data_IF_411308019445
#
_entry.id   IF_411308019445
#
_cell.length_a   1.000
_cell.length_b   1.000
_cell.length_c   1.000
_cell.angle_alpha   90.00
_cell.angle_beta   90.00
_cell.angle_gamma   90.00
#
_symmetry.space_group_name_H-M   'P 1'
#
loop_
_entity.id
_entity.type
_entity.pdbx_description
1 polymer ?
#
# COMPACT_ATOMS: atom_id res chain seq x y z
N UNK A 1 9.90 -20.65 1.68
CA UNK A 1 10.19 -21.79 2.30
C UNK A 1 11.44 -22.28 2.86
N UNK A 2 12.53 -21.45 3.57
CA UNK A 2 12.88 -21.77 4.44
C UNK A 2 12.44 -21.89 5.74
N UNK A 3 11.27 -21.19 6.21
CA UNK A 3 10.48 -21.88 7.78
C UNK A 3 10.08 -23.27 7.49
N UNK A 4 9.72 -23.50 6.42
CA UNK A 4 8.96 -24.61 6.23
C UNK A 4 10.35 -25.76 6.43
N UNK A 5 11.46 -25.53 5.64
CA UNK A 5 12.34 -26.76 5.85
C UNK A 5 12.97 -26.51 7.36
N UNK A 6 12.64 -25.69 8.33
CA UNK A 6 13.53 -25.39 9.88
C UNK A 6 12.03 -26.06 10.44
N UNK A 7 10.78 -26.16 10.30
CA UNK A 7 9.55 -26.82 10.98
C UNK A 7 9.61 -28.14 10.89
N UNK A 8 10.12 -28.50 9.81
CA UNK A 8 9.92 -29.57 9.20
C UNK A 8 11.14 -30.60 9.37
N UNK A 9 12.04 -30.39 9.82
CA UNK A 9 13.34 -30.60 10.34
C UNK A 9 13.19 -30.60 11.76
N UNK A 10 12.40 -30.30 12.47
CA UNK A 10 12.41 -30.41 14.02
C UNK A 10 13.21 -28.92 14.79
N UNK A 11 13.45 -28.31 13.29
CA UNK A 11 14.51 -27.18 14.44
C UNK A 11 13.92 -26.07 14.43
N UNK A 12 12.79 -25.77 15.06
CA UNK A 12 12.25 -24.31 15.36
C UNK A 12 12.56 -24.19 16.41
N UNK A 13 12.68 -22.86 16.66
CA UNK A 13 12.96 -22.27 17.64
C UNK A 13 11.82 -21.63 18.64
N UNK A 14 12.01 -22.47 19.78
CA UNK A 14 10.14 -21.71 20.12
C UNK A 14 10.91 -20.21 20.78
N UNK A 15 11.75 -20.00 20.99
CA UNK A 15 12.08 -18.57 21.96
C UNK A 15 11.43 -17.22 20.93
N UNK A 16 11.11 -17.64 20.07
CA UNK A 16 10.44 -16.82 18.73
C UNK A 16 8.94 -16.92 18.94
N UNK A 17 8.38 -16.88 19.76
CA UNK A 17 6.68 -16.80 19.95
C UNK A 17 6.24 -16.15 18.40
N UNK A 18 5.04 -17.11 18.11
CA UNK A 18 4.08 -15.98 16.75
C UNK A 18 2.85 -14.94 18.39
N UNK A 19 3.15 -13.63 18.08
CA UNK A 19 2.35 -12.93 18.63
C UNK A 19 1.28 -12.26 17.95
N UNK A 20 0.63 -12.70 18.97
CA UNK A 20 -1.25 -12.46 18.53
C UNK A 20 -2.05 -11.39 19.14
N UNK A 21 -3.80 -10.96 19.15
CA UNK A 21 -4.12 -9.87 19.41
C UNK A 21 -5.75 -10.93 18.99
N UNK A 22 -6.40 -10.52 20.08
CA UNK A 22 -8.08 -11.33 19.56
C UNK A 22 -8.54 -9.95 18.70
N UNK A 23 -8.91 -10.66 17.51
CA UNK A 23 -9.46 -9.68 16.18
C UNK A 23 -10.98 -8.46 16.94
N UNK A 24 -11.24 -9.44 18.25
CA UNK A 24 -12.61 -8.73 18.61
C UNK A 24 -12.09 -7.54 19.48
N UNK A 25 -11.24 -7.16 19.97
CA UNK A 25 -10.89 -6.32 20.97
C UNK A 25 -9.77 -5.66 19.70
N UNK A 26 -9.30 -5.84 18.55
CA UNK A 26 -8.91 -5.21 17.69
C UNK A 26 -10.18 -4.23 16.87
N UNK A 27 -11.25 -4.57 16.76
CA UNK A 27 -12.50 -4.12 15.88
C UNK A 27 -12.88 -3.10 17.39
N UNK A 28 -13.26 -3.41 18.14
CA UNK A 28 -13.51 -2.84 19.18
C UNK A 28 -12.88 -1.47 19.33
N UNK A 29 -11.64 -1.54 19.20
CA UNK A 29 -10.70 -0.71 19.20
C UNK A 29 -10.24 0.52 18.03
N UNK A 30 -11.27 0.26 17.21
CA UNK A 30 -11.87 0.81 15.87
C UNK A 30 -11.19 0.53 14.84
N UNK A 31 -10.19 -0.69 15.00
CA UNK A 31 -9.60 -1.12 13.73
C UNK A 31 -9.97 -1.59 12.64
N UNK A 32 -10.00 -1.76 11.56
CA UNK A 32 -10.54 -2.60 10.77
C UNK A 32 -9.53 -3.79 10.48
N UNK A 33 -10.23 -4.77 10.54
CA UNK A 33 -9.74 -6.42 10.69
C UNK A 33 -10.02 -7.13 9.47
N UNK A 34 -9.69 -7.69 8.84
CA UNK A 34 -9.77 -8.48 7.64
C UNK A 34 -9.50 -9.99 7.50
N UNK A 35 -9.86 -10.75 6.92
CA UNK A 35 -9.67 -12.24 6.61
C UNK A 35 -8.30 -12.45 6.03
N UNK A 36 -7.91 -13.39 5.29
CA UNK A 36 -6.91 -14.15 4.73
C UNK A 36 -7.63 -13.75 3.03
N UNK A 37 -8.54 -13.55 2.91
CA UNK A 37 -9.32 -12.85 1.50
C UNK A 37 -8.94 -11.70 1.35
N UNK A 38 -9.18 -10.66 2.43
CA UNK A 38 -9.18 -9.67 2.39
C UNK A 38 -10.47 -8.85 3.09
N UNK A 39 -11.55 -10.04 3.33
CA UNK A 39 -12.68 -9.11 3.63
C UNK A 39 -12.81 -9.03 4.74
N UNK A 40 -13.58 -7.68 5.11
CA UNK A 40 -13.39 -6.86 6.53
C UNK A 40 -14.38 -8.16 7.25
N UNK A 41 -14.28 -8.35 8.75
CA UNK A 41 -15.04 -8.84 9.51
C UNK A 41 -15.36 -7.70 10.79
N UNK A 42 -17.06 -8.58 11.05
CA UNK A 42 -17.85 -7.50 11.83
C UNK A 42 -17.13 -8.11 13.00
N UNK A 43 -17.55 -7.45 14.41
CA UNK A 43 -17.17 -8.02 15.69
C UNK A 43 -17.60 -9.25 15.90
N UNK A 44 -18.70 -9.70 15.81
CA UNK A 44 -18.98 -11.12 15.80
C UNK A 44 -18.38 -12.51 14.79
N UNK A 45 -18.53 -11.95 13.95
CA UNK A 45 -17.44 -12.68 12.88
C UNK A 45 -16.06 -12.58 13.38
N UNK A 46 -15.16 -11.67 14.13
CA UNK A 46 -14.08 -11.74 14.75
C UNK A 46 -13.67 -12.71 16.08
N UNK A 47 -14.71 -13.36 16.82
CA UNK A 47 -15.02 -13.80 18.29
C UNK A 47 -14.36 -15.10 17.64
N UNK A 48 -13.34 -15.29 18.31
CA UNK A 48 -12.73 -16.76 18.30
C UNK A 48 -11.28 -16.75 17.92
N UNK A 49 -11.20 -15.41 16.79
CA UNK A 49 -10.57 -14.85 15.96
C UNK A 49 -9.06 -14.42 16.33
N UNK A 50 -7.90 -14.39 16.12
CA UNK A 50 -6.80 -13.92 16.19
C UNK A 50 -5.90 -12.97 14.84
N UNK A 51 -5.53 -12.01 15.50
CA UNK A 51 -4.64 -11.30 14.52
C UNK A 51 -2.99 -11.44 14.86
N UNK A 52 -2.55 -12.25 13.44
CA UNK A 52 -0.73 -11.53 13.99
C UNK A 52 0.08 -10.63 14.39
N UNK A 53 0.59 -10.23 14.95
CA UNK A 53 1.46 -9.42 15.24
C UNK A 53 2.34 -9.38 14.52
N UNK A 54 2.82 -10.53 14.89
CA UNK A 54 4.43 -10.47 14.53
C UNK A 54 4.20 -12.40 13.99
N UNK A 55 5.73 -12.92 13.45
CA UNK A 55 5.34 -14.24 13.28
C UNK A 55 4.26 -14.98 11.99
N UNK A 56 4.00 -13.99 10.79
CA UNK A 56 3.03 -14.14 9.62
C UNK A 56 4.25 -15.41 9.17
N UNK A 57 5.09 -15.49 8.73
CA UNK A 57 5.90 -16.17 7.35
C UNK A 57 5.96 -17.44 8.53
N UNK A 58 6.14 -17.38 9.88
CA UNK A 58 5.98 -18.77 10.77
C UNK A 58 4.67 -19.56 10.59
N UNK A 59 3.70 -18.47 11.05
CA UNK A 59 2.33 -18.80 11.09
C UNK A 59 1.75 -19.93 9.46
N UNK A 60 2.34 -19.11 8.16
CA UNK A 60 2.12 -19.27 7.36
C UNK A 60 3.03 -20.83 7.06
N UNK A 61 3.68 -21.08 7.16
CA UNK A 61 4.95 -22.07 7.36
C UNK A 61 4.11 -23.32 7.97
N UNK A 62 3.83 -22.83 9.28
CA UNK A 62 3.08 -24.61 9.91
C UNK A 62 1.52 -24.38 9.34
N UNK A 63 0.59 -23.54 8.80
CA UNK A 63 -0.55 -23.87 8.01
C UNK A 63 -0.03 -24.40 6.64
N UNK A 64 1.07 -24.70 5.79
CA UNK A 64 1.32 -25.45 4.67
C UNK A 64 1.93 -26.59 5.18
N UNK A 65 2.23 -26.82 6.17
CA UNK A 65 2.78 -28.17 7.42
C UNK A 65 1.34 -29.12 7.21
N UNK A 66 0.83 -28.58 7.97
CA UNK A 66 -1.01 -28.73 8.65
C UNK A 66 -1.32 -29.53 7.16
N UNK A 67 -1.30 -28.62 6.45
CA UNK A 67 -2.51 -29.28 5.31
C UNK A 67 -1.54 -30.29 4.59
N UNK A 68 -0.39 -30.49 4.66
CA UNK A 68 -0.12 -31.82 4.03
C UNK A 68 -0.10 -33.21 5.28
N UNK A 69 0.45 -32.73 6.44
CA UNK A 69 1.17 -34.10 7.33
C UNK A 69 -0.30 -33.97 8.19
N UNK A 70 -1.12 -32.73 8.80
CA UNK A 70 -2.60 -33.02 9.50
C UNK A 70 -1.41 -32.89 11.33
N UNK A 71 -2.31 -32.27 11.79
CA UNK A 71 -1.74 -32.35 13.69
C UNK A 71 -0.75 -31.63 13.60
N UNK A 72 -0.34 -30.72 12.98
CA UNK A 72 0.55 -29.48 12.80
C UNK A 72 0.50 -28.21 14.57
N UNK A 73 1.07 -28.27 15.37
CA UNK A 73 0.82 -27.63 16.07
C UNK A 73 1.83 -26.27 16.46
N UNK A 74 1.26 -24.90 16.49
CA UNK A 74 2.36 -24.37 16.74
C UNK A 74 2.98 -23.94 18.38
N UNK A 75 3.94 -24.04 18.58
CA UNK A 75 4.34 -24.42 20.15
C UNK A 75 4.13 -23.43 21.10
N UNK A 76 4.04 -21.97 20.47
CA UNK A 76 4.78 -21.15 21.14
C UNK A 76 4.12 -20.02 20.62
N UNK A 77 2.84 -19.82 20.75
CA UNK A 77 2.22 -18.65 20.85
C UNK A 77 1.43 -17.58 21.90
N UNK A 78 2.04 -16.28 21.89
CA UNK A 78 1.80 -15.27 22.88
C UNK A 78 0.51 -14.54 22.68
N UNK A 79 -0.23 -14.52 23.31
CA UNK A 79 -1.39 -13.57 22.98
C UNK A 79 -1.23 -11.96 23.56
N UNK A 80 -0.96 -11.11 23.37
CA UNK A 80 -0.78 -9.77 23.71
C UNK A 80 -1.98 -9.40 23.71
N UNK A 81 -2.19 -8.60 25.46
CA UNK A 81 -3.27 -7.74 25.56
C UNK A 81 -2.01 -6.15 25.41
N UNK A 82 -2.82 -5.44 24.27
CA UNK A 82 -2.11 -4.20 23.65
C UNK A 82 -3.42 -3.17 23.96
N UNK A 83 -2.95 -1.55 24.89
CA UNK A 83 -4.14 -0.62 25.17
C UNK A 83 -3.63 0.27 23.52
N UNK A 84 -2.60 0.42 23.31
CA UNK A 84 -1.70 0.86 21.97
C UNK A 84 -1.18 -0.18 21.27
N UNK A 85 -1.93 -0.35 20.17
CA UNK A 85 -1.01 -0.94 18.63
C UNK A 85 -0.34 -0.62 17.77
N UNK A 86 -0.49 0.96 17.64
CA UNK A 86 0.26 1.67 16.84
C UNK A 86 1.46 2.13 17.35
N UNK A 87 1.73 1.62 18.97
CA UNK A 87 3.01 2.40 19.06
C UNK A 87 3.69 0.41 19.47
N UNK A 88 3.25 0.00 19.48
CA UNK A 88 4.01 -1.72 19.70
C UNK A 88 4.21 -2.38 18.19
N UNK A 89 3.08 -1.79 17.29
CA UNK A 89 3.49 -2.30 16.14
C UNK A 89 4.74 -1.33 15.59
N UNK A 90 5.17 -0.04 16.04
CA UNK A 90 6.14 0.37 15.45
C UNK A 90 7.23 -0.06 16.19
N UNK A 91 6.83 -0.08 17.65
CA UNK A 91 8.31 -0.75 18.38
C UNK A 91 9.13 -2.25 17.59
N UNK A 92 8.04 -2.87 17.34
CA UNK A 92 8.55 -4.25 16.49
C UNK A 92 8.81 -4.17 14.64
N UNK A 93 8.57 -3.01 14.66
CA UNK A 93 9.14 -2.44 13.47
C UNK A 93 10.56 -2.23 13.29
N UNK A 94 11.07 -1.27 14.30
CA UNK A 94 12.34 -0.97 14.77
C UNK A 94 13.57 -1.83 14.88
N UNK A 95 12.78 -3.47 14.99
CA UNK A 95 13.35 -4.72 14.86
C UNK A 95 13.76 -4.81 13.49
N UNK A 96 12.46 -4.70 12.84
CA UNK A 96 12.34 -5.68 11.42
C UNK A 96 12.00 -4.45 10.15
N UNK A 97 12.83 -3.63 10.07
CA UNK A 97 12.66 -2.63 9.12
C UNK A 97 11.56 -3.26 7.77
N UNK A 98 10.41 -2.15 8.34
CA UNK A 98 9.34 -2.46 7.77
C UNK A 98 9.14 -1.38 6.47
N UNK A 99 9.41 -2.01 4.96
CA UNK A 99 9.34 -0.91 3.95
C UNK A 99 7.94 -0.03 3.75
N UNK A 100 8.37 1.06 3.28
CA UNK A 100 7.53 1.89 2.71
C UNK A 100 5.88 1.50 2.61
N UNK A 101 5.81 0.09 1.80
CA UNK A 101 4.67 -0.32 1.25
C UNK A 101 3.71 -0.90 2.69
N UNK A 102 4.37 -1.67 3.75
CA UNK A 102 4.21 -2.27 4.77
C UNK A 102 3.77 -0.91 5.81
N UNK A 103 4.43 0.07 5.93
CA UNK A 103 4.16 1.42 6.73
C UNK A 103 2.87 1.94 6.14
N UNK A 104 2.38 1.86 4.81
CA UNK A 104 1.23 2.62 3.97
C UNK A 104 -0.21 1.67 4.49
N UNK A 105 0.08 0.57 4.07
CA UNK A 105 -0.75 -0.77 4.27
C UNK A 105 -1.69 -0.69 5.97
N UNK A 106 -0.55 -0.27 7.25
CA UNK A 106 -1.00 -0.14 8.50
C UNK A 106 -1.51 1.32 8.55
N UNK A 107 -0.95 1.99 7.90
CA UNK A 107 -1.23 3.18 8.00
C UNK A 107 -2.78 3.44 7.32
N UNK A 108 -3.25 3.28 6.51
CA UNK A 108 -4.45 2.88 5.97
C UNK A 108 -5.12 2.10 6.79
N UNK A 109 -4.97 0.47 7.31
CA UNK A 109 -5.89 0.02 8.61
C UNK A 109 -6.53 1.13 9.95
N UNK A 110 -5.34 1.72 10.21
CA UNK A 110 -4.86 1.75 11.54
C UNK A 110 -5.74 3.60 11.57
N UNK A 111 -5.85 4.49 11.30
CA UNK A 111 -5.83 5.79 10.48
C UNK A 111 -6.86 6.09 10.14
N UNK A 112 -7.84 5.53 9.15
CA UNK A 112 -8.95 6.16 8.93
C UNK A 112 -9.07 7.26 7.69
N UNK A 113 -8.12 7.37 7.14
CA UNK A 113 -7.68 8.72 6.28
C UNK A 113 -7.60 7.99 5.24
N UNK A 114 -8.74 8.77 4.76
CA UNK A 114 -8.74 8.44 2.70
C UNK A 114 -7.63 8.63 1.87
N UNK A 115 -6.80 9.09 2.36
CA UNK A 115 -5.62 8.85 1.52
C UNK A 115 -4.30 8.14 1.17
N UNK A 116 -4.34 7.68 3.03
CA UNK A 116 -3.28 5.78 3.08
C UNK A 116 -4.35 5.32 2.22
N UNK A 117 -5.39 4.97 2.46
CA UNK A 117 -6.34 4.10 2.04
C UNK A 117 -6.37 3.76 0.80
N UNK A 118 -6.40 5.06 0.02
CA UNK A 118 -6.51 4.80 -1.45
C UNK A 118 -4.99 4.77 -1.73
N UNK A 119 -3.84 5.13 -1.43
CA UNK A 119 -2.62 4.64 -1.34
C UNK A 119 -2.45 3.12 -1.73
N UNK A 120 -2.78 2.54 -0.11
CA UNK A 120 -2.57 1.05 0.24
C UNK A 120 -3.59 0.56 -1.33
N UNK A 121 -4.53 1.05 -1.71
CA UNK A 121 -5.25 0.03 -2.99
C UNK A 121 -4.35 0.27 -4.30
N UNK A 122 -3.34 1.55 -4.57
CA UNK A 122 -2.81 1.44 -5.57
C UNK A 122 -1.35 1.03 -5.43
N UNK A 123 -0.94 0.68 -4.43
CA UNK A 123 0.40 -0.41 -4.05
C UNK A 123 0.01 -1.80 -4.23
N UNK A 124 -1.13 -1.87 -3.74
CA UNK A 124 -1.99 -3.69 -4.38
C UNK A 124 -1.73 -3.58 -5.84
N UNK A 125 -2.18 -2.69 -6.37
CA UNK A 125 -2.42 -2.72 -8.08
C UNK A 125 -0.69 -2.83 -8.69
N UNK A 126 0.32 -2.87 -7.46
CA UNK A 126 1.68 -2.68 -8.37
C UNK A 126 2.52 -1.38 -8.20
N UNK A 127 1.41 -0.30 -7.79
CA UNK A 127 2.30 0.98 -7.56
C UNK A 127 3.27 1.13 -6.49
N UNK A 128 4.50 1.87 -6.67
CA UNK A 128 5.27 2.24 -5.22
C UNK A 128 4.83 3.12 -4.94
N UNK A 129 4.83 3.37 -3.83
CA UNK A 129 4.74 3.96 -2.21
C UNK A 129 4.86 5.64 -2.69
N UNK A 130 5.86 6.35 -3.83
CA UNK A 130 6.56 7.38 -3.92
C UNK A 130 5.18 8.10 -5.17
N UNK A 131 5.08 6.87 -6.00
CA UNK A 131 4.11 7.32 -7.31
C UNK A 131 2.90 7.68 -6.54
N UNK A 132 2.27 6.82 -5.58
CA UNK A 132 1.00 7.00 -4.59
C UNK A 132 0.74 8.11 -4.27
N UNK A 133 1.73 8.71 -3.38
CA UNK A 133 1.90 9.75 -2.61
C UNK A 133 1.66 11.16 -3.97
N UNK A 134 2.51 10.97 -4.87
CA UNK A 134 2.62 11.94 -6.01
C UNK A 134 1.14 11.91 -6.81
N UNK A 135 0.34 11.04 -7.00
CA UNK A 135 -1.04 10.79 -7.51
C UNK A 135 -1.92 11.58 -7.16
N UNK A 136 -2.07 11.42 -5.02
CA UNK A 136 -3.16 11.94 -4.61
C UNK A 136 -2.32 12.99 -3.98
N UNK A 137 -1.50 13.67 -3.97
CA UNK A 137 -1.32 14.54 -3.29
C UNK A 137 -0.21 15.56 -3.63
N UNK A 138 0.37 15.36 -5.35
CA UNK A 138 1.25 16.33 -5.99
C UNK A 138 2.80 16.27 -4.89
N UNK A 139 2.79 15.29 -4.09
CA UNK A 139 4.31 15.35 -3.29
C UNK A 139 4.55 14.40 -3.05
N UNK A 140 6.16 13.66 -2.48
CA UNK A 140 5.93 12.14 -2.06
C UNK A 140 5.87 12.36 -0.47
N UNK A 141 5.35 11.34 -0.26
CA UNK A 141 4.91 11.14 1.69
C UNK A 141 6.12 10.64 2.18
N UNK A 142 6.45 11.70 3.06
CA UNK A 142 8.25 10.75 3.69
C UNK A 142 7.67 9.85 4.68
N UNK A 143 8.77 9.46 5.00
CA UNK A 143 8.20 8.25 5.96
C UNK A 143 8.09 8.50 7.24
N UNK A 144 8.81 9.91 7.84
CA UNK A 144 8.66 10.55 9.03
C UNK A 144 7.10 10.76 9.30
N UNK A 145 5.98 11.07 8.54
CA UNK A 145 4.47 10.99 8.35
C UNK A 145 4.23 10.11 8.59
N UNK A 146 4.57 8.77 7.97
CA UNK A 146 3.50 8.13 8.13
C UNK A 146 4.21 7.28 9.56
N UNK A 147 5.31 7.57 10.56
CA UNK A 147 5.72 6.64 11.33
C UNK A 147 5.02 8.00 12.33
N UNK A 148 4.41 8.78 12.51
CA UNK A 148 3.58 10.03 12.97
C UNK A 148 2.03 9.07 12.75
N UNK A 149 1.78 8.73 11.90
CA UNK A 149 0.39 8.43 11.38
C UNK A 149 0.49 6.77 12.13
N UNK A 150 1.40 6.02 12.24
CA UNK A 150 1.34 4.60 13.21
C UNK A 150 1.41 4.98 14.67
N UNK A 151 1.79 5.78 14.95
CA UNK A 151 1.58 6.80 16.59
C UNK A 151 -0.12 7.35 16.79
N UNK A 152 -0.31 7.69 16.15
CA UNK A 152 -1.80 8.64 16.11
C UNK A 152 -1.08 9.62 16.80
N UNK A 153 0.27 10.20 16.14
CA UNK A 153 0.17 11.57 16.56
C UNK A 153 -0.21 12.79 15.62
N UNK A 154 -0.13 13.74 15.99
CA UNK A 154 -0.52 14.73 14.71
C UNK A 154 0.40 14.57 13.61
N UNK A 155 -0.30 15.18 12.68
CA UNK A 155 0.76 15.02 11.77
C UNK A 155 0.17 15.87 10.33
N UNK A 156 1.30 17.08 9.47
CA UNK A 156 1.09 17.45 8.92
C UNK A 156 2.10 16.88 7.36
N UNK A 157 1.39 16.78 6.41
CA UNK A 157 1.53 16.46 5.20
C UNK A 157 2.47 17.50 4.69
N UNK A 158 3.77 17.43 3.69
CA UNK A 158 4.35 18.20 3.25
C UNK A 158 4.10 19.78 2.51
N UNK A 159 4.77 20.91 2.41
CA UNK A 159 4.23 22.17 2.10
C UNK A 159 4.06 21.90 0.86
N UNK A 160 2.48 22.41 0.24
CA UNK A 160 2.13 22.38 -1.10
C UNK A 160 1.76 21.62 -1.09
N UNK A 161 1.29 19.86 -0.07
CA UNK A 161 0.89 19.04 -0.80
C UNK A 161 -0.90 18.88 -0.98
N UNK A 162 -1.60 19.12 -1.84
CA UNK A 162 -3.15 19.69 -1.32
C UNK A 162 -3.23 17.69 -1.76
N UNK A 163 -4.67 17.18 -0.93
CA UNK A 163 -4.92 15.86 -0.82
C UNK A 163 -5.85 16.43 -1.98
N UNK A 164 -6.37 15.28 -2.91
CA UNK A 164 -7.26 15.17 -4.18
C UNK A 164 -7.03 13.44 -4.97
N UNK A 165 -8.08 13.07 -3.85
CA UNK A 165 -8.44 11.63 -4.44
C UNK A 165 -8.85 11.18 -5.56
N UNK A 166 -10.54 12.30 -5.99
CA UNK A 166 -10.71 12.04 -7.34
C UNK A 166 -9.76 12.38 -8.10
N UNK A 167 -9.31 13.37 -8.32
CA UNK A 167 -8.34 13.93 -9.36
C UNK A 167 -6.93 12.67 -9.68
N UNK A 168 -6.86 11.88 -8.54
CA UNK A 168 -5.92 11.09 -8.87
C UNK A 168 -6.44 9.68 -9.13
N UNK A 169 -7.55 9.24 -8.63
CA UNK A 169 -8.61 8.21 -9.79
C UNK A 169 -8.89 8.83 -11.26
N UNK A 170 -8.92 10.03 -11.76
CA UNK A 170 -9.51 10.36 -12.70
C UNK A 170 -8.02 9.92 -13.42
N UNK A 171 -6.89 10.69 -12.74
CA UNK A 171 -5.39 10.50 -13.94
C UNK A 171 -5.70 8.85 -13.82
N UNK A 172 -5.45 8.29 -13.06
CA UNK A 172 -5.35 6.69 -13.41
C UNK A 172 -6.27 6.07 -14.48
N UNK A 173 -7.74 6.30 -14.16
CA UNK A 173 -8.81 6.23 -15.03
C UNK A 173 -8.11 6.13 -17.21
N UNK A 174 -7.54 7.55 -16.97
CA UNK A 174 -7.92 7.55 -18.27
C UNK A 174 -6.29 7.19 -19.03
N UNK A 175 -5.37 7.24 -17.90
CA UNK A 175 -4.14 6.44 -18.39
C UNK A 175 -4.51 4.97 -18.71
N UNK A 176 -5.47 4.60 -17.64
CA UNK A 176 -5.44 2.88 -18.50
C UNK A 176 -6.49 3.00 -19.40
N UNK A 177 -7.75 4.00 -20.19
CA UNK A 177 -8.45 3.90 -20.80
C UNK A 177 -7.40 4.43 -22.43
N UNK A 178 -6.23 4.98 -22.10
CA UNK A 178 -5.02 5.11 -23.15
C UNK A 178 -4.02 4.32 -23.14
N UNK A 179 -4.46 2.62 -22.47
CA UNK A 179 -3.50 1.70 -22.62
C UNK A 179 -2.54 1.87 -21.91
N UNK A 180 -1.92 2.60 -21.10
CA UNK A 180 -0.48 3.04 -19.97
C UNK A 180 -0.86 2.06 -19.14
N UNK A 181 0.10 0.65 -19.34
CA UNK A 181 -0.30 -0.08 -18.27
C UNK A 181 0.59 0.22 -16.63
N UNK A 182 0.03 -0.42 -15.81
CA UNK A 182 0.57 -0.19 -14.07
C UNK A 182 2.07 -0.04 -14.27
N UNK A 183 2.59 -0.74 -14.91
CA UNK A 183 4.25 -1.27 -15.49
C UNK A 183 4.81 0.25 -15.90
N UNK A 184 3.94 1.19 -16.69
CA UNK A 184 4.61 2.31 -16.99
C UNK A 184 3.95 3.42 -15.95
N UNK A 185 2.58 3.53 -15.08
CA UNK A 185 2.28 4.20 -14.39
C UNK A 185 2.96 4.35 -12.98
N UNK A 186 3.67 2.94 -12.46
CA UNK A 186 4.33 2.92 -11.30
C UNK A 186 5.58 4.09 -11.10
N UNK A 187 6.14 4.37 -12.47
CA UNK A 187 7.08 5.26 -12.50
C UNK A 187 7.06 6.87 -12.85
N UNK A 188 7.37 7.16 -11.67
CA UNK A 188 7.13 8.62 -10.93
C UNK A 188 6.83 9.66 -12.60
N UNK A 189 7.86 9.34 -13.49
CA UNK A 189 7.89 10.92 -14.30
C UNK A 189 6.60 10.93 -15.21
N UNK A 190 5.32 9.52 -15.25
CA UNK A 190 4.48 10.02 -15.97
C UNK A 190 3.17 11.22 -14.98
N UNK A 191 3.45 10.86 -13.27
CA UNK A 191 2.38 11.42 -13.03
C UNK A 191 3.33 12.95 -12.19
N UNK A 192 4.87 13.33 -12.74
CA UNK A 192 5.19 14.38 -12.54
C UNK A 192 5.10 15.26 -13.58
N UNK A 193 4.89 14.56 -14.89
CA UNK A 193 4.99 14.86 -15.97
C UNK A 193 3.81 15.42 -16.42
N UNK A 194 3.11 15.02 -16.03
CA UNK A 194 1.33 15.64 -15.93
C UNK A 194 0.92 16.72 -15.00
N UNK A 195 1.61 16.48 -14.01
CA UNK A 195 1.57 17.64 -12.76
C UNK A 195 1.98 18.88 -13.12
N UNK A 196 3.26 18.74 -14.46
CA UNK A 196 4.19 19.95 -13.87
C UNK A 196 3.31 20.52 -15.56
N UNK A 197 3.04 19.35 -16.66
CA UNK A 197 2.05 20.15 -17.69
C UNK A 197 0.90 20.95 -17.15
N UNK A 198 0.03 20.17 -16.25
CA UNK A 198 -0.93 21.02 -15.29
C UNK A 198 -0.87 22.12 -14.94
N UNK A 199 0.20 22.24 -14.12
CA UNK A 199 0.91 23.68 -13.14
C UNK A 199 0.83 24.97 -14.44
N UNK A 200 1.27 24.40 -16.01
CA UNK A 200 1.70 25.32 -16.71
C UNK A 200 0.60 25.97 -17.83
N UNK A 201 -0.52 24.93 -17.71
CA UNK A 201 -1.64 24.63 -18.66
C UNK A 201 -2.89 25.04 -18.24
N UNK A 202 -3.04 24.86 -16.49
CA UNK A 202 -4.31 24.93 -15.79
C UNK A 202 -4.93 23.36 -16.06
N UNK A 203 -5.51 22.79 -15.10
CA UNK A 203 -6.01 21.22 -14.77
C UNK A 203 -6.76 20.43 -15.38
N UNK A 204 -7.66 21.31 -16.33
CA UNK A 204 -8.87 21.32 -17.15
C UNK A 204 -8.18 21.02 -18.74
N UNK A 205 -7.16 21.54 -18.83
CA UNK A 205 -6.41 21.41 -20.18
C UNK A 205 -5.58 20.09 -20.31
N UNK A 206 -4.52 20.16 -19.02
CA UNK A 206 -4.03 18.48 -18.83
C UNK A 206 -5.00 17.76 -18.71
N UNK A 207 -5.97 17.57 -18.11
CA UNK A 207 -7.12 16.34 -18.11
C UNK A 207 -7.57 15.97 -19.54
N UNK A 208 -7.78 17.00 -20.39
CA UNK A 208 -7.87 17.14 -21.98
C UNK A 208 -7.06 16.44 -22.68
N UNK A 209 -5.63 16.69 -22.57
CA UNK A 209 -4.63 16.29 -23.18
C UNK A 209 -4.55 14.87 -23.38
N UNK A 210 -4.74 14.22 -21.69
CA UNK A 210 -4.52 13.25 -21.34
C UNK A 210 -5.91 12.40 -21.68
N UNK A 211 -6.80 12.89 -22.01
CA UNK A 211 -8.15 12.28 -22.44
C UNK A 211 -7.80 11.90 -23.71
N UNK A 212 -7.71 12.84 -24.42
CA UNK A 212 -7.01 12.51 -26.07
C UNK A 212 -5.92 11.70 -26.34
N UNK A 213 -4.86 11.24 -25.24
CA UNK A 213 -3.59 9.99 -25.43
C UNK A 213 -4.40 8.79 -25.97
N UNK A 214 -5.62 8.81 -25.53
CA UNK A 214 -6.36 7.52 -26.48
C UNK A 214 -6.20 7.30 -27.74
N UNK A 215 -6.82 8.16 -28.28
CA UNK A 215 -6.14 8.24 -29.74
C UNK A 215 -4.79 8.28 -30.30
N UNK A 216 -4.14 8.20 -29.89
CA UNK A 216 -2.50 8.41 -30.20
C UNK A 216 -2.18 6.77 -30.41
N UNK A 217 -2.90 5.59 -30.33
CA UNK A 217 -2.87 4.21 -30.16
C UNK A 217 -1.34 3.79 -29.23
N UNK A 218 -1.51 3.73 -28.47
CA UNK A 218 -0.06 4.12 -27.63
C UNK A 218 0.26 2.18 -26.94
N UNK A 219 1.08 1.93 -27.27
CA UNK A 219 1.88 0.78 -27.51
C UNK A 219 3.06 0.81 -26.25
N UNK A 220 3.37 -0.17 -25.68
CA UNK A 220 4.94 -0.56 -25.19
C UNK A 220 6.17 0.20 -25.35
N UNK A 221 6.50 0.10 -26.86
CA UNK A 221 7.43 0.96 -27.82
C UNK A 221 7.72 2.20 -27.98
N UNK A 222 6.37 3.06 -28.16
CA UNK A 222 6.19 4.68 -27.97
C UNK A 222 6.69 4.66 -26.00
N UNK A 223 6.00 3.82 -24.93
CA UNK A 223 5.66 4.23 -23.59
C UNK A 223 7.29 3.95 -23.15
N UNK A 224 8.10 2.94 -23.62
CA UNK A 224 9.25 2.96 -23.20
C UNK A 224 10.64 4.10 -23.64
N UNK A 225 9.58 4.69 -24.56
CA UNK A 225 10.57 6.45 -24.82
C UNK A 225 10.28 7.38 -23.85
N UNK A 226 9.56 7.40 -23.24
CA UNK A 226 9.10 8.29 -22.04
C UNK A 226 10.32 7.47 -20.90
N UNK A 227 10.88 8.77 -20.43
CA UNK A 227 12.23 7.99 -19.65
C UNK A 227 12.39 9.24 -18.41
N UNK A 228 11.81 10.43 -18.78
CA UNK A 228 11.53 11.31 -18.33
C UNK A 228 10.48 12.53 -18.16
N UNK A 229 10.47 13.51 -16.88
CA UNK A 229 8.65 14.37 -16.76
C UNK A 229 8.71 15.01 -18.12
N UNK A 230 9.62 15.38 -18.63
CA UNK A 230 9.66 16.25 -19.74
C UNK A 230 8.88 15.27 -21.10
N UNK A 231 9.35 14.37 -21.19
CA UNK A 231 8.92 13.29 -22.60
C UNK A 231 7.28 13.28 -22.16
N UNK A 232 6.83 12.96 -21.44
CA UNK A 232 5.27 12.82 -20.88
C UNK A 232 4.76 14.21 -20.99
N UNK A 233 5.13 15.32 -20.52
CA UNK A 233 4.48 16.70 -20.96
C UNK A 233 4.68 16.37 -22.90
N UNK A 234 5.93 16.30 -23.35
CA UNK A 234 6.05 16.58 -24.98
C UNK A 234 4.55 15.57 -25.65
N UNK A 235 4.59 14.36 -24.32
CA UNK A 235 3.41 13.68 -25.23
C UNK A 235 1.69 14.12 -25.31
N UNK A 236 1.61 15.06 -24.09
CA UNK A 236 0.63 15.28 -23.67
C UNK A 236 0.45 16.48 -24.58
N UNK A 237 1.33 17.28 -25.39
CA UNK A 237 1.19 18.60 -25.92
C UNK A 237 0.62 18.08 -27.05
N UNK A 238 1.61 17.02 -27.95
CA UNK A 238 1.45 16.32 -28.96
C UNK A 238 -0.14 15.74 -29.20
N UNK A 239 -0.85 15.28 -28.00
CA UNK A 239 -2.10 14.78 -28.15
C UNK A 239 -3.40 15.56 -28.43
N UNK A 240 -2.81 16.91 -27.83
CA UNK A 240 -3.88 18.37 -28.68
C UNK A 240 -3.53 18.72 -29.73
N UNK A 241 -2.73 18.62 -30.16
CA UNK A 241 -2.34 19.26 -31.49
C UNK A 241 -2.95 18.19 -32.85
N UNK A 242 -3.11 16.91 -32.26
CA UNK A 242 -3.85 15.99 -33.21
C UNK A 242 -5.20 15.72 -33.26
#
# INVERSE_FOLDING_TARGET
DTFIAIIDNGKYEEAYPIIVIEASKLIKAGYVVTDVNGRVLTEEEAEGYFVILDGQHRSTAFAKLNSVKGNMTIPNVFVKDIKDIGTYLEEINRVGNWDMKAKIGVAALTSKDELFENMAELIQQGFNPTTAGLIYTKKNIPEKILNKVLRREEYNLPKDAIVDIKRGNDFITLCKAAKISVTFLTKRYFIKGFNSYAKVHGEEQAFKALDKLKQLELNDDKLKKIKEDDDFQAMLQNALEA
#
